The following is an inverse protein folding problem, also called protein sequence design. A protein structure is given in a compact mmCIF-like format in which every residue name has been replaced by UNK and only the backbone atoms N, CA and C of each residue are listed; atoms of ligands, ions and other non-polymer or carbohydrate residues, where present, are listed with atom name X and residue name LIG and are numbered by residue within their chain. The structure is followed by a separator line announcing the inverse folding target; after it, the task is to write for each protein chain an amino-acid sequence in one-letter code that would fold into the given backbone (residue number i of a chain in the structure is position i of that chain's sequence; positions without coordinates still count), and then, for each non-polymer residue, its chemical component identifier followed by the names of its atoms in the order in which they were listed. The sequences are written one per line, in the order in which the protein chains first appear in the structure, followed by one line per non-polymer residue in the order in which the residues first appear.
data_IF_775493715257
#
_entry.id   IF_775493715257
#
_cell.length_a   1.000
_cell.length_b   1.000
_cell.length_c   1.000
_cell.angle_alpha   90.00
_cell.angle_beta   90.00
_cell.angle_gamma   90.00
#
_symmetry.space_group_name_H-M   'P 1'
#
loop_
_entity.id
_entity.type
_entity.pdbx_description
1 polymer ?
#
# COMPACT_ATOMS: atom_id res chain seq x y z
N UNK A 1 -16.65 -8.54 -7.00
CA UNK A 1 -17.26 -7.59 -7.03
C UNK A 1 -16.29 -5.93 -7.42
N UNK A 2 -15.35 -6.03 -7.31
CA UNK A 2 -14.24 -5.11 -8.24
C UNK A 2 -14.35 -4.57 -9.34
N UNK A 3 -14.53 -6.22 -10.35
CA UNK A 3 -14.29 -5.81 -11.76
C UNK A 3 -15.77 -5.38 -12.17
N UNK A 4 -17.05 -4.94 -11.36
CA UNK A 4 -18.38 -4.94 -11.87
C UNK A 4 -18.30 -3.15 -11.55
N UNK A 5 -17.52 -2.28 -10.51
CA UNK A 5 -17.13 -1.43 -10.20
C UNK A 5 -16.60 -0.95 -11.33
N UNK A 6 -15.83 -1.35 -11.70
CA UNK A 6 -14.94 -0.53 -12.52
C UNK A 6 -15.54 -0.70 -14.13
N UNK A 7 -16.55 -2.07 -14.53
CA UNK A 7 -17.32 -1.90 -15.64
C UNK A 7 -17.94 -0.15 -15.29
N UNK A 8 -19.20 -0.09 -14.14
CA UNK A 8 -19.95 1.13 -13.86
C UNK A 8 -19.21 2.31 -14.02
N UNK A 9 -18.35 2.30 -13.27
CA UNK A 9 -17.23 3.24 -13.55
C UNK A 9 -17.13 3.87 -14.90
N UNK A 10 -16.49 2.76 -15.59
CA UNK A 10 -16.38 2.73 -16.78
C UNK A 10 -17.67 3.32 -17.92
N UNK A 11 -18.67 3.18 -17.72
CA UNK A 11 -19.88 3.38 -17.98
C UNK A 11 -20.50 4.77 -17.79
N UNK A 12 -20.14 5.19 -16.46
CA UNK A 12 -20.49 6.69 -15.52
C UNK A 12 -19.56 7.30 -17.23
N UNK A 13 -18.31 7.46 -16.73
CA UNK A 13 -17.73 7.98 -17.44
C UNK A 13 -17.54 8.59 -19.03
N UNK A 14 -18.52 7.19 -19.80
CA UNK A 14 -18.69 7.08 -20.94
C UNK A 14 -20.17 8.10 -20.92
N UNK A 15 -21.62 7.67 -20.47
CA UNK A 15 -22.64 8.27 -20.19
C UNK A 15 -22.09 9.80 -19.86
N UNK A 16 -21.13 10.31 -19.22
CA UNK A 16 -21.42 11.59 -18.95
C UNK A 16 -20.72 12.64 -20.00
N UNK A 17 -19.92 11.76 -20.87
CA UNK A 17 -19.06 12.39 -22.32
C UNK A 17 -20.22 12.17 -23.21
N UNK A 18 -21.21 10.85 -23.50
CA UNK A 18 -21.72 10.97 -24.89
C UNK A 18 -23.49 11.81 -24.64
N UNK A 19 -23.96 11.74 -23.27
CA UNK A 19 -25.35 12.16 -22.62
C UNK A 19 -25.92 10.99 -23.07
N UNK A 20 -25.59 9.71 -23.57
CA UNK A 20 -26.36 8.19 -23.18
C UNK A 20 -26.56 8.20 -21.75
N UNK A 21 -28.09 7.55 -21.50
CA UNK A 21 -28.72 7.41 -20.57
C UNK A 21 -27.94 5.74 -19.95
N UNK A 22 -27.53 6.29 -18.65
CA UNK A 22 -26.72 5.16 -18.17
C UNK A 22 -27.58 3.92 -17.69
N UNK A 23 -28.98 4.02 -17.24
CA UNK A 23 -29.63 2.70 -17.26
C UNK A 23 -29.74 2.20 -18.42
N UNK A 24 -29.42 2.39 -19.76
CA UNK A 24 -29.29 1.88 -20.56
C UNK A 24 -28.37 1.45 -21.28
N UNK A 25 -27.34 1.71 -20.51
CA UNK A 25 -25.94 2.05 -20.89
C UNK A 25 -25.44 0.35 -20.42
N UNK A 26 -25.47 0.36 -18.81
CA UNK A 26 -25.41 -0.65 -17.93
C UNK A 26 -25.77 -1.98 -18.68
N UNK A 27 -25.03 -2.68 -18.65
CA UNK A 27 -25.16 -4.68 -18.55
C UNK A 27 -26.13 -4.84 -17.55
N UNK A 28 -27.35 -5.14 -17.77
CA UNK A 28 -28.09 -5.73 -16.22
C UNK A 28 -27.53 -6.86 -15.51
N UNK A 29 -27.18 -7.01 -13.98
CA UNK A 29 -26.90 -7.90 -13.47
C UNK A 29 -27.66 -9.41 -13.87
N UNK A 30 -28.80 -9.04 -13.81
CA UNK A 30 -29.39 -10.59 -14.53
C UNK A 30 -29.49 -11.30 -15.57
N UNK A 31 -29.26 -10.57 -16.19
CA UNK A 31 -28.09 -11.02 -17.89
C UNK A 31 -26.62 -11.64 -17.60
N UNK A 32 -26.20 -11.49 -16.93
CA UNK A 32 -24.88 -11.72 -16.33
C UNK A 32 -24.22 -13.00 -16.01
N UNK A 33 -25.53 -13.43 -15.39
CA UNK A 33 -26.00 -14.67 -14.72
C UNK A 33 -26.28 -15.73 -15.25
N UNK A 34 -25.68 -17.17 -15.02
CA UNK A 34 -26.63 -18.41 -16.05
C UNK A 34 -27.82 -18.12 -15.29
N UNK A 35 -28.86 -18.52 -16.72
CA UNK A 35 -30.11 -18.01 -16.08
C UNK A 35 -30.99 -18.99 -14.95
N UNK A 36 -30.23 -20.53 -15.80
CA UNK A 36 -31.02 -21.91 -14.69
C UNK A 36 -30.13 -21.63 -13.15
N UNK A 37 -29.20 -21.08 -12.76
CA UNK A 37 -28.81 -20.39 -11.71
C UNK A 37 -29.24 -19.59 -11.20
N UNK A 38 -29.66 -18.39 -11.70
CA UNK A 38 -30.03 -17.44 -10.88
C UNK A 38 -31.90 -17.72 -10.60
N UNK A 39 -32.49 -18.97 -11.87
CA UNK A 39 -33.73 -19.28 -11.39
C UNK A 39 -33.93 -20.03 -10.04
N UNK A 40 -32.80 -20.77 -10.14
CA UNK A 40 -32.85 -21.89 -9.00
C UNK A 40 -32.41 -20.99 -7.52
N UNK A 41 -31.78 -20.23 -7.45
CA UNK A 41 -31.19 -19.39 -6.40
C UNK A 41 -32.52 -18.60 -6.12
N UNK A 42 -33.22 -18.11 -6.66
CA UNK A 42 -34.49 -17.22 -6.50
C UNK A 42 -35.58 -18.16 -6.19
N UNK A 43 -35.58 -19.29 -6.57
CA UNK A 43 -36.67 -20.11 -6.38
C UNK A 43 -36.41 -21.11 -4.71
N UNK A 44 -34.98 -21.31 -4.67
CA UNK A 44 -34.79 -21.97 -3.41
C UNK A 44 -34.38 -21.48 -2.01
N UNK A 45 -33.47 -20.14 -2.34
CA UNK A 45 -32.85 -19.46 -1.43
C UNK A 45 -33.63 -18.16 -0.74
N UNK A 46 -33.92 -17.29 -2.39
CA UNK A 46 -34.76 -16.41 -2.17
C UNK A 46 -35.88 -16.08 -2.07
N UNK A 47 -36.77 -16.73 -1.98
CA UNK A 47 -38.01 -17.28 -2.23
C UNK A 47 -39.10 -16.39 -3.37
N UNK A 48 -38.08 -16.02 -4.32
CA UNK A 48 -38.57 -15.24 -5.32
C UNK A 48 -38.86 -15.50 -6.59
N UNK A 49 -38.97 -14.99 -7.98
CA UNK A 49 -38.97 -15.44 -9.06
C UNK A 49 -37.55 -14.67 -9.99
N UNK A 50 -37.21 -14.90 -11.45
CA UNK A 50 -36.33 -14.17 -11.59
C UNK A 50 -36.98 -12.88 -12.18
N UNK A 51 -38.47 -12.67 -12.25
CA UNK A 51 -38.83 -11.90 -12.67
C UNK A 51 -38.86 -10.15 -11.77
N UNK A 52 -39.44 -11.13 -10.78
CA UNK A 52 -39.09 -9.74 -9.23
C UNK A 52 -37.93 -9.27 -8.68
N UNK A 53 -37.29 -11.18 -8.86
CA UNK A 53 -35.92 -10.14 -8.14
C UNK A 53 -35.45 -8.95 -8.60
N UNK A 54 -34.95 -8.35 -7.57
CA UNK A 54 -34.00 -6.74 -8.37
C UNK A 54 -32.96 -6.86 -8.39
N UNK A 55 -32.06 -6.29 -9.05
CA UNK A 55 -30.29 -6.41 -9.39
C UNK A 55 -30.00 -5.73 -8.15
N UNK A 56 -30.05 -5.08 -7.46
CA UNK A 56 -29.85 -4.99 -5.85
C UNK A 56 -29.90 -5.89 -5.18
N UNK A 57 -31.08 -6.95 -5.17
CA UNK A 57 -31.11 -8.31 -4.59
C UNK A 57 -29.71 -8.80 -4.64
N UNK A 58 -29.33 -9.05 -5.91
CA UNK A 58 -28.69 -10.08 -6.69
C UNK A 58 -27.77 -9.95 -5.89
N UNK A 59 -27.27 -8.20 -5.69
CA UNK A 59 -25.60 -7.69 -5.57
C UNK A 59 -25.49 -7.81 -4.03
N UNK A 60 -26.85 -7.75 -3.07
CA UNK A 60 -26.70 -8.09 -2.11
C UNK A 60 -26.57 -9.46 -0.82
N UNK A 61 -27.50 -10.53 -2.58
CA UNK A 61 -27.18 -12.25 -1.60
C UNK A 61 -25.77 -12.42 -2.08
N UNK A 62 -25.24 -12.02 -3.01
CA UNK A 62 -23.78 -12.35 -3.70
C UNK A 62 -22.38 -11.44 -2.49
N UNK A 63 -22.51 -10.36 -2.34
CA UNK A 63 -21.73 -10.19 -1.35
C UNK A 63 -21.98 -10.41 0.38
N UNK A 64 -23.28 -11.26 0.78
CA UNK A 64 -23.71 -11.65 1.66
C UNK A 64 -23.09 -13.50 1.51
N UNK A 65 -23.00 -13.90 0.22
CA UNK A 65 -22.67 -15.32 -0.17
C UNK A 65 -20.65 -15.18 -0.19
N UNK A 66 -20.29 -14.37 0.01
CA UNK A 66 -18.80 -14.06 -0.11
C UNK A 66 -18.77 -13.44 0.77
N UNK A 67 -19.17 -12.79 1.73
CA UNK A 67 -19.16 -12.80 3.04
C UNK A 67 -19.05 -14.24 4.30
N UNK A 68 -20.21 -14.69 3.82
CA UNK A 68 -20.50 -16.25 4.59
C UNK A 68 -19.51 -17.06 4.06
N UNK A 69 -19.06 -17.50 3.08
CA UNK A 69 -18.44 -18.55 2.66
C UNK A 69 -16.71 -18.52 3.42
N UNK A 70 -16.42 -17.42 3.64
CA UNK A 70 -15.35 -16.94 3.92
C UNK A 70 -14.92 -16.91 5.56
N UNK A 71 -16.15 -16.38 5.96
CA UNK A 71 -16.58 -16.20 7.35
C UNK A 71 -16.72 -17.45 8.34
N UNK A 72 -17.36 -18.24 7.43
CA UNK A 72 -17.62 -20.34 8.02
C UNK A 72 -16.18 -20.86 8.29
N UNK A 73 -15.48 -20.62 7.11
CA UNK A 73 -14.01 -20.80 7.09
C UNK A 73 -13.47 -20.50 8.50
N UNK A 74 -12.99 -20.88 9.41
CA UNK A 74 -11.90 -20.16 10.23
C UNK A 74 -10.92 -20.21 9.88
N UNK A 75 -10.86 -18.62 8.94
CA UNK A 75 -9.29 -18.02 8.69
C UNK A 75 -8.53 -17.82 9.96
N UNK A 76 -7.49 -18.13 9.83
CA UNK A 76 -6.57 -17.66 10.87
C UNK A 76 -5.62 -16.49 10.56
N UNK A 77 -6.77 -15.03 10.68
CA UNK A 77 -6.23 -13.83 10.73
C UNK A 77 -5.15 -13.08 11.07
N UNK A 78 -4.44 -13.64 11.84
CA UNK A 78 -3.10 -13.33 12.34
C UNK A 78 -2.48 -14.07 10.91
N UNK A 79 -2.37 -15.72 10.44
CA UNK A 79 -1.19 -15.93 9.72
C UNK A 79 -1.53 -14.94 8.67
N UNK A 80 -2.83 -14.60 7.61
CA UNK A 80 -2.52 -14.17 6.44
C UNK A 80 -1.94 -12.77 6.74
N UNK A 81 -2.00 -12.15 8.08
CA UNK A 81 -1.72 -10.83 7.55
C UNK A 81 -0.06 -10.96 8.07
N UNK A 82 0.57 -11.65 8.94
CA UNK A 82 1.71 -11.87 8.79
C UNK A 82 2.75 -12.33 7.57
N UNK A 83 1.73 -13.29 6.49
CA UNK A 83 2.05 -14.12 5.53
C UNK A 83 2.26 -12.22 4.19
N UNK A 84 0.97 -11.75 4.47
CA UNK A 84 0.71 -10.80 3.25
C UNK A 84 0.77 -9.06 3.26
N UNK A 85 0.90 -8.77 4.49
CA UNK A 85 0.82 -7.67 5.13
C UNK A 85 2.29 -6.93 5.23
N UNK A 86 2.91 -6.30 4.42
CA UNK A 86 4.36 -5.81 4.36
C UNK A 86 4.41 -4.41 3.72
N UNK A 87 5.55 -3.26 4.62
CA UNK A 87 5.93 -2.32 4.00
C UNK A 87 6.81 -2.10 3.27
N UNK A 88 6.28 -2.37 2.08
CA UNK A 88 7.43 -1.46 0.84
C UNK A 88 8.53 -0.54 0.98
N UNK A 89 10.02 -1.18 1.51
CA UNK A 89 10.80 0.36 1.78
C UNK A 89 11.42 0.01 0.11
N UNK A 90 11.16 -0.07 -0.87
CA UNK A 90 11.97 -0.20 -1.95
C UNK A 90 11.13 0.97 -2.34
N UNK A 91 10.06 1.55 -2.00
CA UNK A 91 8.93 2.83 -2.36
C UNK A 91 9.42 4.07 -2.13
N UNK A 92 10.11 4.98 -2.97
CA UNK A 92 11.54 6.32 -2.10
C UNK A 92 10.31 7.21 -1.84
N UNK A 93 9.29 7.45 -1.99
CA UNK A 93 8.39 8.38 -1.53
C UNK A 93 7.95 7.76 0.28
N UNK A 94 8.36 9.10 0.70
CA UNK A 94 7.89 8.29 2.30
C UNK A 94 6.00 8.19 2.68
N UNK A 95 5.69 8.87 1.74
CA UNK A 95 3.87 9.06 1.80
C UNK A 95 3.55 8.02 1.35
N UNK A 96 3.57 7.77 -0.14
CA UNK A 96 3.74 6.86 -1.16
C UNK A 96 3.37 5.42 -0.31
N UNK A 97 4.79 5.31 -0.13
CA UNK A 97 4.92 4.18 0.93
C UNK A 97 3.90 3.71 2.36
N UNK A 98 3.69 4.87 2.85
CA UNK A 98 2.74 4.58 4.16
C UNK A 98 1.45 4.63 3.29
N UNK A 99 1.07 5.28 2.36
CA UNK A 99 -0.32 5.05 1.56
C UNK A 99 -0.34 3.64 0.85
N UNK A 100 0.60 3.33 0.56
CA UNK A 100 0.21 1.82 0.01
C UNK A 100 0.29 0.92 0.78
N UNK A 101 0.83 0.66 1.76
CA UNK A 101 0.76 -0.36 2.80
C UNK A 101 -0.60 -0.02 3.38
N UNK A 102 -1.55 1.16 4.06
CA UNK A 102 -2.64 1.06 4.24
C UNK A 102 -3.65 0.24 3.28
N UNK A 103 -3.22 0.80 2.21
CA UNK A 103 -4.47 0.10 1.23
C UNK A 103 -3.52 -1.38 0.80
N UNK A 104 -3.15 -1.86 1.23
CA UNK A 104 -2.43 -2.86 1.38
C UNK A 104 -3.17 -3.91 2.29
N UNK A 105 -3.44 -3.58 3.28
CA UNK A 105 -3.91 -3.81 4.33
C UNK A 105 -5.38 -4.03 3.98
N UNK A 106 -6.36 -2.90 3.38
CA UNK A 106 -7.75 -3.37 2.83
C UNK A 106 -8.25 -4.30 1.41
N UNK A 107 -6.81 -4.16 0.64
CA UNK A 107 -6.78 -5.01 -0.46
C UNK A 107 -6.67 -6.57 0.49
N UNK A 108 -6.23 -6.90 1.73
CA UNK A 108 -6.07 -8.17 1.88
C UNK A 108 -7.24 -8.68 2.65
N UNK A 109 -8.11 -7.42 3.59
CA UNK A 109 -9.54 -7.98 3.64
C UNK A 109 -10.15 -7.89 2.68
N UNK A 110 -10.33 -7.52 1.82
CA UNK A 110 -11.32 -8.13 0.73
C UNK A 110 -10.94 -9.28 0.21
N UNK A 111 -9.65 -9.73 -0.50
CA UNK A 111 -9.46 -10.72 -0.98
C UNK A 111 -9.82 -11.75 -0.18
N UNK A 112 -9.91 -11.58 1.21
CA UNK A 112 -9.85 -12.83 2.24
C UNK A 112 -11.76 -12.74 2.57
N UNK A 113 -12.17 -12.04 2.03
CA UNK A 113 -14.12 -12.00 2.31
C UNK A 113 -14.41 -11.24 3.79
N UNK A 114 -12.81 -11.11 4.71
CA UNK A 114 -13.10 -10.68 6.33
C UNK A 114 -13.53 -8.86 6.06
N UNK A 115 -14.86 -8.27 5.16
CA UNK A 115 -14.70 -6.70 5.75
C UNK A 115 -16.00 -6.92 6.14
N UNK A 116 -17.05 -7.84 6.50
CA UNK A 116 -17.73 -7.54 7.47
C UNK A 116 -16.90 -7.90 9.02
N UNK A 117 -15.96 -8.47 9.38
CA UNK A 117 -15.23 -8.83 10.28
C UNK A 117 -14.11 -7.53 10.64
N UNK A 118 -14.12 -6.61 9.78
CA UNK A 118 -13.27 -5.16 10.58
C UNK A 118 -14.27 -4.14 10.05
N UNK A 119 -15.44 -4.37 9.82
CA UNK A 119 -16.39 -2.68 9.58
C UNK A 119 -16.90 -3.06 11.01
N UNK A 120 -16.79 -3.69 12.07
CA UNK A 120 -17.24 -3.66 13.45
C UNK A 120 -16.15 -2.53 14.18
N UNK A 121 -17.04 -1.94 14.93
CA UNK A 121 -15.86 -1.70 15.84
C UNK A 121 -14.75 -2.14 16.74
N UNK A 122 -15.11 -3.68 17.02
CA UNK A 122 -14.08 -4.33 17.50
C UNK A 122 -13.01 -4.61 16.40
N UNK A 123 -13.39 -4.64 14.89
CA UNK A 123 -12.75 -4.83 14.12
C UNK A 123 -11.87 -4.06 13.29
N UNK A 124 -12.20 -2.96 13.84
CA UNK A 124 -11.24 -1.42 13.78
C UNK A 124 -10.07 -1.46 14.59
N UNK A 125 -10.28 -1.47 16.13
CA UNK A 125 -9.38 -2.05 16.61
C UNK A 125 -8.09 -3.02 16.24
N UNK A 126 -8.95 -4.03 16.08
CA UNK A 126 -8.14 -5.12 15.01
C UNK A 126 -7.48 -4.62 14.02
N UNK A 127 -7.78 -4.08 13.50
CA UNK A 127 -7.44 -3.59 11.82
C UNK A 127 -5.89 -2.55 12.72
N UNK A 128 -5.97 -1.64 13.61
CA UNK A 128 -5.17 -1.06 13.90
C UNK A 128 -4.09 -1.57 14.52
N UNK A 129 -4.12 -2.84 15.45
CA UNK A 129 -3.10 -3.58 16.02
C UNK A 129 -2.62 -4.08 14.76
N UNK A 130 -3.26 -5.15 14.16
CA UNK A 130 -2.27 -5.31 12.45
C UNK A 130 -1.63 -4.47 12.43
N UNK A 131 -1.87 -3.39 11.63
CA UNK A 131 -1.38 -2.49 10.86
C UNK A 131 -0.24 -2.06 11.60
N UNK A 132 0.00 -1.95 13.20
CA UNK A 132 1.00 -1.40 14.66
C UNK A 132 2.02 -2.53 14.17
N UNK A 133 1.54 -3.51 14.02
CA UNK A 133 2.61 -4.90 14.24
C UNK A 133 3.50 -4.94 13.12
N UNK A 134 2.86 -4.79 11.82
CA UNK A 134 3.35 -4.72 10.66
C UNK A 134 3.88 -3.77 10.53
N UNK A 135 4.92 -2.35 10.41
CA UNK A 135 4.78 -1.56 10.65
C UNK A 135 6.70 -1.72 10.22
N UNK A 136 7.19 -1.30 9.15
CA UNK A 136 8.29 -1.55 8.95
C UNK A 136 9.33 -0.06 8.29
N UNK A 137 10.29 0.11 8.53
CA UNK A 137 11.18 -0.34 9.62
C UNK A 137 10.78 -0.34 11.06
N UNK A 138 11.51 -1.22 11.86
CA UNK A 138 11.51 -1.43 13.30
C UNK A 138 11.48 -0.17 13.88
N UNK A 139 11.90 1.22 13.78
CA UNK A 139 12.30 1.90 13.96
C UNK A 139 10.42 2.82 14.39
N UNK A 140 10.07 2.92 12.77
CA UNK A 140 8.71 3.23 12.84
C UNK A 140 8.31 3.16 13.95
N UNK A 141 7.50 1.73 13.67
CA UNK A 141 6.83 0.82 14.76
C UNK A 141 7.15 1.31 16.41
N UNK A 142 8.04 1.24 16.73
CA UNK A 142 8.25 1.87 18.13
C UNK A 142 8.16 3.02 18.20
N UNK A 143 8.36 4.35 17.09
CA UNK A 143 8.01 5.37 17.61
C UNK A 143 6.92 5.33 17.54
N UNK A 144 5.67 4.92 16.82
CA UNK A 144 4.27 5.05 16.74
C UNK A 144 3.96 4.66 17.99
N UNK A 145 4.38 3.43 18.53
CA UNK A 145 3.74 2.63 19.74
C UNK A 145 4.24 3.35 20.87
N UNK A 146 5.40 3.96 21.43
CA UNK A 146 5.88 5.08 22.37
C UNK A 146 4.79 6.41 22.21
N UNK A 147 4.23 7.18 21.08
CA UNK A 147 3.47 7.69 20.88
C UNK A 147 1.79 7.68 21.49
N UNK A 148 1.47 6.73 20.48
CA UNK A 148 0.44 5.77 21.54
C UNK A 148 0.00 5.21 22.60
N UNK A 149 1.26 5.21 23.49
CA UNK A 149 1.16 4.76 25.11
C UNK A 149 1.57 6.13 25.22
N UNK A 150 2.07 6.91 25.25
CA UNK A 150 2.41 8.26 26.02
C UNK A 150 1.66 9.74 25.74
N UNK A 151 1.82 9.87 24.33
CA UNK A 151 0.82 11.18 23.88
C UNK A 151 -0.56 10.95 23.69
N UNK A 152 -0.78 9.77 23.06
CA UNK A 152 -2.14 10.29 22.16
C UNK A 152 -2.47 8.67 21.91
N UNK A 153 -3.57 7.94 22.32
CA UNK A 153 -4.46 6.77 22.14
C UNK A 153 -5.40 6.57 21.02
N UNK A 154 -5.66 7.79 20.69
CA UNK A 154 -6.59 7.34 19.25
C UNK A 154 -6.54 6.76 18.05
N UNK A 155 -4.97 6.53 18.04
CA UNK A 155 -4.48 5.81 16.72
C UNK A 155 -4.79 3.99 17.39
N UNK A 156 -5.07 3.56 18.66
CA UNK A 156 -5.56 2.53 18.90
C UNK A 156 -6.99 1.74 18.51
N UNK A 157 -7.52 2.97 18.24
CA UNK A 157 -9.39 2.64 17.97
C UNK A 157 -9.43 3.47 16.27
N UNK A 158 -8.83 4.22 15.76
CA UNK A 158 -9.03 5.24 15.12
C UNK A 158 -7.83 4.89 13.86
N UNK A 159 -8.32 4.39 12.67
CA UNK A 159 -7.64 3.95 11.56
C UNK A 159 -7.11 5.23 10.80
N UNK A 160 -7.78 6.55 10.73
CA UNK A 160 -7.53 7.82 10.41
C UNK A 160 -6.40 8.19 11.02
N UNK A 161 -6.44 8.01 12.03
CA UNK A 161 -5.37 8.91 13.55
C UNK A 161 -4.03 8.19 12.95
N UNK A 162 -4.37 6.49 13.04
CA UNK A 162 -3.25 6.24 12.91
C UNK A 162 -2.22 6.47 11.88
N UNK A 163 -3.22 6.56 10.71
CA UNK A 163 -2.32 6.55 9.52
C UNK A 163 -1.73 8.31 9.49
N UNK A 164 -2.29 8.96 10.47
CA UNK A 164 -2.30 10.54 10.04
C UNK A 164 -0.48 10.36 11.25
N UNK A 165 -0.66 9.62 12.57
CA UNK A 165 0.64 9.50 13.32
C UNK A 165 1.64 8.73 12.27
N UNK A 166 1.31 7.60 11.79
CA UNK A 166 2.50 6.95 11.05
C UNK A 166 3.08 7.23 9.77
N UNK A 167 2.44 8.36 9.13
CA UNK A 167 2.59 9.25 8.04
C UNK A 167 3.73 10.07 8.85
N UNK A 168 3.02 10.82 10.16
CA UNK A 168 3.94 12.14 10.98
C UNK A 168 5.43 11.40 11.31
N UNK A 169 5.37 10.19 11.78
CA UNK A 169 6.72 9.84 12.42
C UNK A 169 7.70 9.15 11.31
N UNK A 170 6.83 8.31 10.05
CA UNK A 170 7.70 8.06 9.20
C UNK A 170 8.50 9.64 8.65
N UNK A 171 7.64 10.40 8.10
CA UNK A 171 8.37 11.96 7.48
C UNK A 171 9.21 12.42 8.58
N UNK A 172 9.39 12.16 9.85
CA UNK A 172 10.29 12.99 10.91
C UNK A 172 11.62 12.18 10.40
N UNK A 173 11.50 10.77 10.39
CA UNK A 173 12.14 9.49 10.26
C UNK A 173 13.63 10.19 9.08
N UNK A 174 12.60 10.09 7.98
CA UNK A 174 13.27 10.93 6.73
C UNK A 174 14.39 12.04 6.83
N UNK A 175 13.62 12.86 7.21
CA UNK A 175 13.59 14.38 7.68
C UNK A 175 15.60 14.09 8.29
N UNK A 176 15.82 13.01 9.65
CA UNK A 176 16.67 13.08 10.29
C UNK A 176 17.58 12.54 9.72
N UNK A 177 17.55 11.29 8.89
CA UNK A 177 18.16 10.47 8.00
C UNK A 177 18.77 11.33 6.48
N UNK A 178 17.99 12.32 6.02
CA UNK A 178 18.25 13.04 5.35
C UNK A 178 19.70 14.06 5.90
N UNK A 179 19.57 14.50 7.00
CA UNK A 179 20.16 15.58 7.68
C UNK A 179 21.37 15.17 7.95
N UNK A 180 21.72 14.10 8.49
CA UNK A 180 22.69 12.67 8.93
C UNK A 180 23.54 11.59 7.89
N UNK A 181 23.16 11.89 6.52
CA UNK A 181 23.39 11.73 5.25
C UNK A 181 24.35 12.97 4.70
N UNK A 182 23.77 14.34 4.88
CA UNK A 182 24.35 15.32 4.61
C UNK A 182 25.58 15.85 5.31
N UNK A 183 25.59 15.63 6.48
CA UNK A 183 26.97 15.84 7.86
C UNK A 183 28.01 14.56 7.39
N UNK A 184 27.89 13.71 6.84
CA UNK A 184 28.72 13.04 6.23
C UNK A 184 29.23 13.04 5.17
N UNK A 185 28.79 13.54 4.29
CA UNK A 185 29.35 13.78 2.81
C UNK A 185 30.18 14.66 3.39
N UNK A 186 29.82 15.92 4.05
CA UNK A 186 30.55 17.46 4.22
C UNK A 186 31.65 16.57 5.29
N UNK A 187 31.66 16.33 5.79
CA UNK A 187 32.78 15.31 6.69
C UNK A 187 34.10 14.81 5.91
N UNK A 188 33.65 13.97 4.73
CA UNK A 188 34.41 13.34 4.23
C UNK A 188 35.07 14.22 3.18
N UNK A 189 34.77 15.18 3.22
CA UNK A 189 35.21 16.15 2.02
C UNK A 189 36.69 16.71 2.63
N UNK A 190 37.06 16.25 3.82
CA UNK A 190 37.80 17.61 4.77
C UNK A 190 39.08 16.75 4.95
N UNK A 191 39.28 15.68 4.39
CA UNK A 191 40.11 14.27 4.77
C UNK A 191 40.95 14.15 3.59
N UNK A 192 40.63 14.37 1.82
CA UNK A 192 40.99 14.55 1.21
C UNK A 192 42.65 15.48 0.63
N UNK A 193 43.06 15.96 1.15
CA UNK A 193 44.24 17.26 1.00
C UNK A 193 45.49 17.34 1.64
N UNK A 194 45.88 15.84 1.38
CA UNK A 194 47.75 15.36 2.07
C UNK A 194 48.38 15.31 0.94
N UNK A 195 48.81 16.42 -0.34
CA UNK A 195 49.60 16.16 -1.35
C UNK A 195 50.76 16.14 -0.57
N UNK A 196 51.92 15.33 -0.91
CA UNK A 196 53.26 15.39 -0.32
C UNK A 196 54.04 16.17 -1.85
N UNK A 197 54.96 17.07 -0.70
CA UNK A 197 55.90 17.65 -1.78
C UNK A 197 56.77 17.10 -2.68
N UNK A 198 57.16 17.05 -3.88
CA UNK A 198 57.77 17.05 -4.84
C UNK A 198 59.02 17.24 -4.42
N UNK A 199 60.24 16.53 -4.40
CA UNK A 199 61.39 16.65 -4.16
C UNK A 199 61.94 16.87 -5.51
N UNK A 200 62.86 18.20 -5.54
CA UNK A 200 63.68 18.45 -6.58
C UNK A 200 64.87 17.48 -7.32
N UNK A 201 64.99 17.18 -8.13
CA UNK A 201 65.95 16.25 -8.97
C UNK A 201 67.21 17.64 -9.27
N UNK A 202 68.49 17.55 -9.01
CA UNK A 202 69.48 18.09 -9.45
C UNK A 202 69.79 17.48 -10.59
N UNK A 203 70.55 18.14 -11.63
CA UNK A 203 71.17 17.59 -13.16
C UNK A 203 72.29 17.21 -12.78
N UNK A 204 72.64 15.85 -13.48
CA UNK A 204 73.86 14.95 -13.49
C UNK A 204 74.31 15.67 -14.50
N UNK A 205 75.55 15.61 -15.15
CA UNK A 205 76.60 16.33 -16.01
C UNK A 205 76.92 16.23 -17.52
N UNK A 206 77.06 16.56 -18.17
CA UNK A 206 76.92 16.10 -20.08
C UNK A 206 77.75 15.24 -20.73
N UNK A 207 76.97 14.71 -21.46
CA UNK A 207 77.50 13.59 -22.12
C UNK A 207 77.83 14.42 -23.53
N UNK A 208 79.09 14.17 -23.91
CA UNK A 208 79.91 15.14 -24.96
C UNK A 208 79.51 14.18 -25.77
N UNK A 209 78.51 14.23 -26.95
CA UNK A 209 78.93 13.13 -28.28
C UNK A 209 79.57 14.11 -29.40
N UNK A 210 80.54 13.25 -30.16
CA UNK A 210 81.81 13.58 -31.02
C UNK A 210 80.41 13.70 -32.26
N UNK A 211 81.03 14.25 -33.44
CA UNK A 211 81.28 14.41 -34.74
C UNK A 211 80.47 13.71 -35.99
N UNK A 212 79.90 14.72 -36.84
CA UNK A 212 80.68 14.98 -37.95
C UNK A 212 79.66 16.12 -38.37
N UNK A 213 80.19 17.05 -39.87
CA UNK A 213 80.92 16.93 -41.08
C UNK A 213 81.37 18.31 -41.10
N UNK A 214 82.93 18.41 -41.72
CA UNK A 214 83.46 18.82 -43.03
C UNK A 214 84.67 18.57 -43.25
#
# INVERSE_FOLDING_TARGET
MRERQEYEDAVDARCATTGEDKSKALRSVKNSFNRQLLTTLCKLEWGTTIEEVTEERIISELDTIVGSIMNDAIIDINSVFDAELKMDLHERDEKARVINYFMRCDEIILQHGLGSTFATATGVKEKCKLLKKHLEPTALREAVDTHLRIVNASGKSDENALYTLVKEKALEQEKVFQLLSKRKMSGNAMQGGGGKPKREDKPGPPIVCCDDDE
#
